data_IF_452808999189
#
_entry.id   IF_452808999189
#
_cell.length_a   1.000
_cell.length_b   1.000
_cell.length_c   1.000
_cell.angle_alpha   90.00
_cell.angle_beta   90.00
_cell.angle_gamma   90.00
#
_symmetry.space_group_name_H-M   'P 1'
#
loop_
_entity.id
_entity.type
_entity.pdbx_description
1 polymer ?
#
# COMPACT_ATOMS: atom_id res chain seq x y z
N UNK A 1 10.39 29.74 18.09
CA UNK A 1 10.21 28.93 17.04
C UNK A 1 9.34 28.07 17.46
N UNK A 2 8.16 27.42 16.76
CA UNK A 2 6.99 26.50 16.90
C UNK A 2 7.54 25.20 16.96
N UNK A 3 7.41 24.45 17.70
CA UNK A 3 7.87 22.96 18.17
C UNK A 3 7.64 22.07 17.06
N UNK A 4 6.59 22.59 16.39
CA UNK A 4 5.89 21.62 15.30
C UNK A 4 6.87 22.15 13.71
N UNK A 5 7.36 23.49 14.00
CA UNK A 5 8.06 24.25 12.55
C UNK A 5 9.76 23.30 12.46
N UNK A 6 10.27 23.45 14.10
CA UNK A 6 11.59 22.42 14.15
C UNK A 6 11.16 21.57 14.02
N UNK A 7 10.71 20.48 13.84
CA UNK A 7 10.40 19.26 14.17
C UNK A 7 10.57 19.06 12.14
N UNK A 8 9.63 19.56 11.63
CA UNK A 8 9.46 19.77 9.75
C UNK A 8 11.00 20.25 9.34
N UNK A 9 11.91 20.74 9.72
CA UNK A 9 13.09 21.15 9.98
C UNK A 9 13.93 20.63 9.93
N UNK A 10 14.29 19.91 11.33
CA UNK A 10 15.16 19.26 11.57
C UNK A 10 15.57 17.94 11.39
N UNK A 11 14.67 17.13 10.95
CA UNK A 11 14.42 15.46 10.71
C UNK A 11 14.79 15.44 9.08
N UNK A 12 14.53 16.26 8.12
CA UNK A 12 14.96 15.93 6.65
C UNK A 12 16.38 16.54 6.59
N UNK A 13 17.10 17.63 7.47
CA UNK A 13 18.25 18.29 7.43
C UNK A 13 19.37 16.88 8.07
N UNK A 14 18.46 16.45 8.73
CA UNK A 14 19.58 14.76 10.20
C UNK A 14 19.80 13.83 8.88
N UNK A 15 18.62 13.80 8.04
CA UNK A 15 18.30 12.51 7.68
C UNK A 15 19.58 12.86 6.31
N UNK A 16 19.35 14.04 5.38
CA UNK A 16 20.64 14.30 4.48
C UNK A 16 22.14 14.36 5.79
N UNK A 17 22.16 14.86 6.20
CA UNK A 17 23.62 14.51 6.53
C UNK A 17 23.94 13.43 7.04
N UNK A 18 23.48 12.45 7.52
CA UNK A 18 23.65 11.10 7.70
C UNK A 18 23.88 10.34 6.26
N UNK A 19 23.45 10.75 5.61
CA UNK A 19 23.01 9.93 4.48
C UNK A 19 24.54 10.93 3.63
N UNK A 20 25.26 12.28 3.35
CA UNK A 20 26.15 12.81 3.28
C UNK A 20 27.31 12.56 3.87
N UNK A 21 27.44 11.91 5.14
CA UNK A 21 28.64 11.32 5.66
C UNK A 21 28.86 9.97 5.77
N UNK A 22 27.95 9.67 5.31
CA UNK A 22 27.85 7.78 4.65
C UNK A 22 28.88 8.01 3.37
N UNK A 23 27.95 9.13 2.55
CA UNK A 23 29.02 9.02 1.31
C UNK A 23 30.53 9.55 1.50
N UNK A 24 30.38 10.44 2.36
CA UNK A 24 31.99 10.88 2.20
C UNK A 24 33.26 9.84 3.12
N UNK A 25 32.61 9.38 4.11
CA UNK A 25 33.32 8.30 4.96
C UNK A 25 33.13 7.25 4.61
N UNK A 26 32.31 6.35 4.13
CA UNK A 26 32.01 4.76 3.72
C UNK A 26 33.26 4.64 2.48
N UNK A 27 33.79 3.70 2.44
CA UNK A 27 35.12 3.29 1.37
C UNK A 27 34.16 2.34 0.61
N UNK A 28 34.67 3.04 -0.30
CA UNK A 28 33.41 2.32 -2.22
C UNK A 28 34.44 1.99 -2.82
N UNK A 29 34.11 0.64 -2.88
CA UNK A 29 34.49 -0.58 -4.07
C UNK A 29 33.76 -1.29 -4.82
N UNK A 30 33.31 -1.19 -5.94
CA UNK A 30 32.25 -1.43 -6.92
C UNK A 30 32.99 -2.47 -7.67
N UNK A 31 32.37 -3.54 -7.64
CA UNK A 31 32.78 -5.02 -8.62
C UNK A 31 31.33 -5.22 -9.07
N UNK A 32 31.37 -5.78 -10.36
CA UNK A 32 30.55 -6.52 -11.28
C UNK A 32 29.30 -7.03 -10.46
N UNK A 33 30.07 -8.61 -9.99
CA UNK A 33 29.14 -8.80 -8.78
C UNK A 33 28.56 -8.54 -7.62
N UNK A 34 29.11 -7.41 -7.03
CA UNK A 34 28.91 -6.75 -6.08
C UNK A 34 27.18 -5.80 -6.35
N UNK A 35 27.08 -4.99 -7.91
CA UNK A 35 26.26 -4.21 -7.77
C UNK A 35 25.25 -5.22 -8.88
N UNK A 36 25.48 -6.43 -8.92
CA UNK A 36 24.32 -7.28 -10.17
C UNK A 36 23.80 -7.97 -8.65
N UNK A 37 21.98 -8.06 -9.38
CA UNK A 37 21.41 -8.46 -8.30
C UNK A 37 21.35 -9.87 -7.75
N UNK A 38 21.11 -10.23 -6.61
CA UNK A 38 21.59 -11.23 -5.99
C UNK A 38 20.45 -12.35 -6.46
N UNK A 39 20.43 -13.57 -7.07
CA UNK A 39 19.35 -14.45 -7.66
C UNK A 39 20.64 -15.80 -6.96
N UNK A 40 20.66 -15.91 -5.43
CA UNK A 40 21.36 -17.45 -5.81
C UNK A 40 22.95 -18.01 -6.79
N UNK A 41 23.94 -17.18 -7.30
CA UNK A 41 25.08 -17.12 -7.49
C UNK A 41 24.64 -17.59 -9.31
N UNK A 42 23.01 -17.22 -9.77
CA UNK A 42 22.75 -17.21 -11.25
C UNK A 42 22.81 -15.94 -12.07
N UNK A 43 22.69 -15.75 -13.08
CA UNK A 43 22.72 -14.40 -13.63
C UNK A 43 21.08 -14.11 -14.33
N UNK A 44 20.81 -13.40 -14.33
CA UNK A 44 19.27 -12.86 -13.95
C UNK A 44 18.65 -13.16 -15.66
N UNK A 45 17.84 -13.87 -16.04
CA UNK A 45 17.77 -14.05 -17.37
C UNK A 45 16.92 -12.94 -17.70
N UNK A 46 18.11 -12.03 -19.08
CA UNK A 46 17.36 -10.72 -19.51
C UNK A 46 15.59 -10.78 -19.65
N UNK A 47 14.81 -9.77 -19.14
CA UNK A 47 13.72 -9.98 -19.36
C UNK A 47 12.69 -10.45 -18.49
N UNK A 48 13.04 -11.49 -17.43
CA UNK A 48 12.00 -11.76 -16.67
C UNK A 48 12.07 -11.10 -15.26
N UNK A 49 11.92 -9.84 -15.15
CA UNK A 49 12.05 -9.19 -13.96
C UNK A 49 10.49 -9.14 -13.07
N UNK A 50 9.65 -9.57 -14.37
CA UNK A 50 8.04 -9.03 -13.78
C UNK A 50 7.46 -10.60 -13.71
N UNK A 51 7.45 -11.19 -12.40
CA UNK A 51 6.92 -12.51 -12.19
C UNK A 51 5.18 -11.86 -12.56
N UNK A 52 4.36 -13.36 -13.09
CA UNK A 52 2.58 -12.53 -12.29
C UNK A 52 2.51 -12.67 -11.54
N UNK A 53 1.72 -12.48 -10.85
CA UNK A 53 1.44 -12.13 -9.13
C UNK A 53 0.14 -12.22 -9.04
N UNK A 54 -0.15 -13.11 -8.21
CA UNK A 54 -1.78 -13.19 -7.71
C UNK A 54 -2.48 -12.21 -7.52
N UNK A 55 -3.89 -11.87 -8.72
CA UNK A 55 -4.65 -10.61 -8.71
C UNK A 55 -5.14 -10.64 -7.13
N UNK A 56 -5.44 -11.13 -6.18
CA UNK A 56 -5.93 -11.02 -5.16
C UNK A 56 -5.25 -9.70 -4.12
N UNK A 57 -3.52 -9.54 -4.61
CA UNK A 57 -3.13 -8.49 -3.89
C UNK A 57 -3.58 -6.99 -4.39
N UNK A 58 -3.89 -7.26 -5.71
CA UNK A 58 -4.42 -6.02 -6.47
C UNK A 58 -6.02 -5.77 -5.64
N UNK A 59 -7.07 -6.62 -5.82
CA UNK A 59 -8.09 -6.51 -5.20
C UNK A 59 -8.11 -5.84 -3.73
N UNK A 60 -6.72 -6.35 -2.71
CA UNK A 60 -6.84 -5.49 -1.52
C UNK A 60 -6.22 -3.94 -1.70
N UNK A 61 -5.30 -3.45 -2.41
CA UNK A 61 -5.22 -2.33 -2.83
C UNK A 61 -6.43 -1.39 -3.16
N UNK A 62 -7.19 -2.13 -4.28
CA UNK A 62 -8.34 -1.67 -4.55
C UNK A 62 -9.30 -1.09 -3.11
N UNK A 63 -9.42 -2.34 -2.68
CA UNK A 63 -10.42 -2.33 -1.27
C UNK A 63 -10.08 -1.28 -0.37
N UNK A 64 -8.19 -1.25 -0.16
CA UNK A 64 -7.72 -0.06 0.23
C UNK A 64 -8.40 1.47 -0.19
N UNK A 65 -7.93 1.50 -1.60
CA UNK A 65 -8.49 2.90 -1.60
C UNK A 65 -10.17 2.96 -1.98
N UNK A 66 -10.66 2.41 -1.80
CA UNK A 66 -12.31 2.82 -1.50
C UNK A 66 -12.54 2.78 0.17
N UNK A 67 -12.13 2.07 1.06
CA UNK A 67 -12.10 2.97 2.41
C UNK A 67 -11.59 3.89 2.72
N UNK A 68 -10.39 4.11 2.14
CA UNK A 68 -10.01 5.54 2.40
C UNK A 68 -10.39 6.71 1.87
N UNK A 69 -11.51 6.87 0.91
CA UNK A 69 -12.06 6.83 0.31
C UNK A 69 -13.48 7.25 1.33
N UNK A 70 -14.16 6.01 2.10
CA UNK A 70 -15.34 6.13 2.80
C UNK A 70 -14.59 6.97 4.20
N UNK A 71 -13.58 6.92 4.65
CA UNK A 71 -13.11 7.32 5.72
C UNK A 71 -12.75 9.11 5.73
N UNK A 72 -12.41 9.57 4.65
CA UNK A 72 -12.21 10.89 3.62
C UNK A 72 -13.76 11.73 3.53
N UNK A 73 -15.03 10.81 3.26
CA UNK A 73 -16.21 11.13 3.54
C UNK A 73 -17.16 11.62 4.66
N UNK A 74 -16.67 10.56 5.55
CA UNK A 74 -16.89 10.54 6.90
C UNK A 74 -16.25 11.81 7.77
N UNK A 75 -15.51 12.39 7.29
CA UNK A 75 -14.31 13.34 8.25
C UNK A 75 -15.41 14.71 8.28
N UNK A 76 -16.10 15.46 7.36
CA UNK A 76 -16.58 16.27 7.58
C UNK A 76 -17.82 16.13 8.56
N UNK A 77 -18.54 15.16 8.01
CA UNK A 77 -19.52 14.73 8.88
C UNK A 77 -19.55 15.00 10.17
N UNK A 78 -18.17 13.83 10.75
CA UNK A 78 -17.73 14.35 11.81
C UNK A 78 -17.40 15.50 13.03
N UNK A 79 -16.55 16.05 11.80
CA UNK A 79 -16.64 18.30 12.53
C UNK A 79 -17.68 18.48 12.67
N UNK A 80 -18.60 18.35 11.61
CA UNK A 80 -19.88 19.42 11.44
C UNK A 80 -21.11 18.73 12.49
N UNK A 81 -21.19 17.99 13.44
CA UNK A 81 -21.84 16.70 13.67
C UNK A 81 -22.91 17.63 14.73
N UNK A 82 -22.44 18.99 14.88
CA UNK A 82 -23.42 20.03 15.77
C UNK A 82 -24.27 21.06 15.28
N UNK A 83 -23.63 20.84 13.81
CA UNK A 83 -24.38 21.77 13.10
C UNK A 83 -25.43 21.22 11.71
N UNK A 84 -25.00 19.67 11.58
CA UNK A 84 -26.00 18.87 10.68
C UNK A 84 -27.52 18.87 11.13
N UNK A 85 -28.73 18.84 10.77
CA UNK A 85 -29.74 18.59 11.00
C UNK A 85 -29.89 17.19 10.62
N UNK A 86 -30.90 16.54 11.85
CA UNK A 86 -31.24 14.73 11.60
C UNK A 86 -31.35 14.52 10.09
N UNK A 87 -31.48 15.27 9.04
CA UNK A 87 -31.97 14.65 7.84
C UNK A 87 -29.93 14.84 7.38
N UNK A 88 -29.47 15.32 7.44
CA UNK A 88 -27.70 15.14 6.70
C UNK A 88 -27.40 14.10 7.64
N UNK A 89 -27.70 13.70 8.50
CA UNK A 89 -26.95 12.94 9.56
C UNK A 89 -27.82 11.31 9.37
N UNK A 90 -28.84 11.63 8.64
CA UNK A 90 -29.38 10.29 7.88
C UNK A 90 -28.94 9.87 6.72
N UNK A 91 -28.54 10.73 5.96
CA UNK A 91 -28.10 10.72 4.33
C UNK A 91 -26.52 10.23 4.44
N UNK A 92 -25.70 10.84 5.78
CA UNK A 92 -24.47 10.47 6.10
C UNK A 92 -24.56 9.27 6.25
N UNK A 93 -25.12 8.19 7.14
CA UNK A 93 -25.86 6.96 7.60
C UNK A 93 -25.92 6.36 6.63
N UNK A 94 -27.02 6.31 5.63
CA UNK A 94 -27.11 5.79 4.83
C UNK A 94 -26.20 5.58 3.39
N UNK A 95 -25.35 6.50 3.27
CA UNK A 95 -24.52 6.53 2.59
C UNK A 95 -23.13 5.70 3.38
N UNK A 96 -23.12 4.94 4.52
CA UNK A 96 -21.98 4.23 5.28
C UNK A 96 -22.50 3.39 4.53
N UNK A 97 -23.76 2.83 5.08
CA UNK A 97 -24.68 1.67 5.04
C UNK A 97 -24.45 0.82 3.52
N UNK A 98 -24.17 1.61 2.32
CA UNK A 98 -24.18 1.00 0.92
C UNK A 98 -22.81 0.73 1.02
N UNK A 99 -21.96 1.68 1.38
CA UNK A 99 -20.36 1.39 1.18
C UNK A 99 -19.66 -0.45 2.48
N UNK A 100 -20.44 -0.39 3.12
CA UNK A 100 -20.44 -1.83 4.14
C UNK A 100 -21.21 -2.46 3.50
N UNK A 101 -22.16 -2.43 2.64
CA UNK A 101 -22.81 -3.70 2.09
C UNK A 101 -21.94 -3.88 1.07
N UNK A 102 -21.47 -3.23 0.50
CA UNK A 102 -20.25 -3.54 -0.69
C UNK A 102 -19.15 -4.13 -0.74
N UNK A 103 -18.81 -3.90 0.85
CA UNK A 103 -17.57 -4.52 1.67
C UNK A 103 -17.48 -6.23 1.57
N UNK A 104 -18.78 -6.28 2.38
CA UNK A 104 -19.95 -7.36 3.08
C UNK A 104 -19.78 -8.03 2.04
N UNK A 105 -19.87 -7.89 0.33
CA UNK A 105 -20.22 -8.87 -0.91
C UNK A 105 -18.52 -9.09 -1.47
N UNK A 106 -17.45 -8.42 -1.08
CA UNK A 106 -16.48 -8.25 -1.60
C UNK A 106 -15.81 -9.51 -0.61
N UNK A 107 -16.08 -9.89 0.67
CA UNK A 107 -15.62 -10.88 1.27
C UNK A 107 -16.32 -11.72 1.16
N UNK A 108 -17.24 -11.93 0.68
CA UNK A 108 -18.48 -12.93 0.52
C UNK A 108 -18.31 -13.63 -1.17
N UNK A 109 -17.90 -12.70 -1.92
CA UNK A 109 -17.21 -13.76 -3.48
C UNK A 109 -15.40 -14.33 -3.04
N UNK A 110 -14.90 -14.23 -1.67
CA UNK A 110 -13.89 -15.13 -1.65
C UNK A 110 -12.62 -14.36 -2.04
N UNK A 111 -12.83 -13.29 -2.75
CA UNK A 111 -11.86 -12.51 -3.91
C UNK A 111 -10.42 -12.19 -3.18
N UNK A 112 -10.83 -11.92 -1.52
CA UNK A 112 -9.47 -11.80 -0.69
C UNK A 112 -8.80 -13.02 -0.25
N UNK A 113 -9.28 -14.48 -0.43
CA UNK A 113 -9.12 -15.73 -0.22
C UNK A 113 -7.11 -16.07 -0.82
N UNK A 114 -6.21 -16.35 -0.20
CA UNK A 114 -5.07 -16.50 -0.92
C UNK A 114 -5.34 -17.54 -1.35
N UNK A 115 -5.12 -17.69 -3.02
CA UNK A 115 -5.78 -19.20 -3.20
C UNK A 115 -4.08 -19.35 -3.93
N UNK A 116 -3.12 -20.67 -3.53
CA UNK A 116 -2.45 -21.42 -3.59
C UNK A 116 -2.11 -21.65 -4.89
N UNK A 117 -0.96 -21.48 -5.84
CA UNK A 117 -0.87 -21.43 -7.16
C UNK A 117 -0.89 -23.14 -7.55
N UNK A 118 -0.99 -23.72 -6.75
CA UNK A 118 -1.15 -25.43 -6.71
C UNK A 118 -2.62 -25.51 -6.75
N UNK A 119 -3.22 -24.81 -6.71
CA UNK A 119 -5.29 -25.30 -6.87
C UNK A 119 -5.53 -24.55 -8.87
N UNK A 120 -4.45 -24.04 -9.46
CA UNK A 120 -4.81 -23.67 -10.71
C UNK A 120 -4.93 -24.59 -11.56
N UNK A 121 -5.79 -24.81 -12.08
CA UNK A 121 -5.40 -25.57 -13.71
C UNK A 121 -4.62 -25.43 -14.43
N UNK A 122 -3.97 -24.44 -14.64
CA UNK A 122 -2.65 -24.36 -15.37
C UNK A 122 -1.50 -25.18 -14.97
N UNK A 123 -1.65 -25.38 -13.52
CA UNK A 123 -0.45 -25.91 -13.42
C UNK A 123 -0.69 -27.33 -12.84
N UNK A 124 -1.65 -27.82 -12.87
CA UNK A 124 -1.96 -29.52 -13.03
C UNK A 124 -1.87 -29.88 -14.30
N UNK A 125 -1.73 -29.02 -15.46
CA UNK A 125 -1.50 -29.40 -16.81
C UNK A 125 -0.05 -29.91 -16.80
N UNK A 126 0.41 -28.99 -16.25
CA UNK A 126 2.37 -28.93 -16.76
C UNK A 126 3.12 -29.93 -15.55
N UNK A 127 2.46 -30.42 -14.69
CA UNK A 127 2.70 -31.70 -13.78
C UNK A 127 1.78 -33.00 -14.12
#
# INVERSE_FOLDING_TARGET
>A
MNTILTLFIFVPILAFILIALNILFSYHKPYDSKISPFECGFLMIPGQTRSAFNIQFYLVAMLFLIFDLEILLIFPVALSLYQISTFGFSIALIFFIILTIGFILEIGSGAISITSSSNLPSYKEIN
#
